data_IF_934307684928
#
_entry.id   IF_934307684928
#
_cell.length_a   1.000
_cell.length_b   1.000
_cell.length_c   1.000
_cell.angle_alpha   90.00
_cell.angle_beta   90.00
_cell.angle_gamma   90.00
#
_symmetry.space_group_name_H-M   'P 1'
#
loop_
_entity.id
_entity.type
_entity.pdbx_description
1 polymer ?
#
# COMPACT_ATOMS: atom_id res chain seq x y z
N UNK A 1 -4.29 -19.70 -9.04
CA UNK A 1 -5.71 -19.65 -9.95
C UNK A 1 -4.99 -18.13 -10.48
N UNK A 2 -5.83 -16.97 -10.53
CA UNK A 2 -4.90 -15.49 -10.62
C UNK A 2 -3.81 -14.80 -11.12
N UNK A 3 -3.03 -15.30 -10.07
CA UNK A 3 -1.86 -15.18 -10.01
C UNK A 3 -1.07 -16.21 -11.18
N UNK A 4 -1.12 -17.24 -11.32
CA UNK A 4 -1.13 -18.20 -12.62
C UNK A 4 -1.26 -18.03 -13.77
N UNK A 5 -2.58 -17.01 -13.81
CA UNK A 5 -2.46 -16.22 -14.98
C UNK A 5 -1.77 -15.70 -15.43
N UNK A 6 -1.68 -14.47 -14.34
CA UNK A 6 -0.93 -12.77 -14.31
C UNK A 6 0.65 -13.63 -14.72
N UNK A 7 0.98 -14.71 -14.09
CA UNK A 7 2.50 -14.83 -14.69
C UNK A 7 2.66 -16.16 -15.99
N UNK A 8 1.11 -15.64 -16.72
CA UNK A 8 1.39 -16.43 -18.35
C UNK A 8 0.81 -17.43 -18.52
N UNK A 9 0.03 -18.04 -17.32
CA UNK A 9 -0.46 -19.42 -17.54
C UNK A 9 -2.21 -19.22 -18.68
N UNK A 10 -1.79 -19.77 -19.34
CA UNK A 10 -3.24 -20.03 -20.22
C UNK A 10 -4.68 -20.58 -19.46
N UNK A 11 -5.81 -19.70 -19.68
CA UNK A 11 -7.16 -19.61 -18.98
C UNK A 11 -6.95 -20.64 -18.17
N UNK A 12 -8.02 -21.67 -19.76
CA UNK A 12 -8.47 -23.28 -19.79
C UNK A 12 -7.91 -23.91 -19.11
N UNK A 13 -6.37 -23.91 -19.36
CA UNK A 13 -5.64 -24.75 -18.16
C UNK A 13 -5.53 -24.39 -16.72
N UNK A 14 -6.25 -23.40 -16.54
CA UNK A 14 -5.70 -22.84 -15.11
C UNK A 14 -7.56 -23.36 -14.71
N UNK A 15 -8.50 -22.91 -15.20
CA UNK A 15 -9.93 -22.93 -15.24
C UNK A 15 -9.63 -24.99 -15.50
N UNK A 16 -9.79 -25.47 -15.80
CA UNK A 16 -9.69 -27.30 -15.92
C UNK A 16 -8.67 -27.59 -14.72
N UNK A 17 -7.67 -27.07 -13.72
CA UNK A 17 -7.14 -27.62 -12.84
C UNK A 17 -7.99 -27.45 -11.75
N UNK A 18 -8.34 -25.84 -11.47
CA UNK A 18 -9.00 -25.75 -10.27
C UNK A 18 -10.43 -26.02 -10.51
N UNK A 19 -11.05 -27.34 -11.67
CA UNK A 19 -12.33 -27.10 -11.93
C UNK A 19 -13.66 -26.40 -11.71
N UNK A 20 -13.02 -25.14 -12.47
CA UNK A 20 -14.05 -23.47 -12.04
C UNK A 20 -14.26 -23.57 -14.21
N UNK A 21 -15.39 -22.30 -14.29
CA UNK A 21 -15.74 -22.30 -15.45
C UNK A 21 -14.82 -21.10 -15.58
N UNK A 22 -14.56 -20.64 -17.21
CA UNK A 22 -14.31 -19.31 -17.62
C UNK A 22 -14.78 -18.18 -17.01
N UNK A 23 -15.87 -18.12 -17.07
CA UNK A 23 -17.64 -17.46 -16.41
C UNK A 23 -16.86 -16.93 -14.97
N UNK A 24 -16.42 -17.79 -14.12
CA UNK A 24 -16.48 -17.82 -12.51
C UNK A 24 -14.73 -17.36 -12.30
N UNK A 25 -13.70 -17.33 -13.44
CA UNK A 25 -12.44 -16.83 -13.22
C UNK A 25 -12.60 -15.29 -13.52
N UNK A 26 -13.05 -15.13 -14.86
CA UNK A 26 -13.56 -13.89 -15.27
C UNK A 26 -14.07 -12.85 -14.06
N UNK A 27 -14.65 -13.16 -13.51
CA UNK A 27 -15.85 -12.86 -12.34
C UNK A 27 -14.83 -12.73 -11.47
N UNK A 28 -14.08 -13.69 -10.66
CA UNK A 28 -13.26 -13.04 -9.71
C UNK A 28 -11.83 -12.59 -10.29
N UNK A 29 -11.23 -12.69 -11.72
CA UNK A 29 -10.34 -11.45 -12.18
C UNK A 29 -10.65 -9.96 -12.01
N UNK A 30 -11.97 -10.04 -12.48
CA UNK A 30 -12.49 -8.01 -12.51
C UNK A 30 -12.65 -7.81 -10.72
N UNK A 31 -12.97 -8.73 -10.08
CA UNK A 31 -13.37 -8.34 -8.48
C UNK A 31 -11.45 -8.39 -7.71
N UNK A 32 -10.87 -9.41 -7.91
CA UNK A 32 -9.55 -9.32 -7.43
C UNK A 32 -8.88 -9.46 -7.86
N UNK A 33 -8.40 -8.95 -9.72
CA UNK A 33 -7.12 -8.78 -9.96
C UNK A 33 -7.07 -7.26 -10.24
N UNK A 34 -5.50 -7.41 -10.19
CA UNK A 34 -4.82 -6.48 -9.89
C UNK A 34 -4.74 -5.73 -8.08
N UNK A 35 -5.47 -6.76 -7.16
CA UNK A 35 -5.64 -6.15 -5.92
C UNK A 35 -4.13 -5.77 -5.30
N UNK A 36 -2.86 -7.04 -5.40
CA UNK A 36 -1.91 -7.02 -4.77
C UNK A 36 -1.21 -5.87 -5.01
N UNK A 37 -1.12 -5.32 -6.74
CA UNK A 37 -0.77 -4.38 -7.16
C UNK A 37 -1.43 -3.21 -6.63
N UNK A 38 -2.42 -3.11 -6.26
CA UNK A 38 -3.26 -1.56 -5.80
C UNK A 38 -2.94 -1.39 -4.29
N UNK A 39 -2.83 -2.63 -3.56
CA UNK A 39 -2.43 -2.63 -2.31
C UNK A 39 -0.95 -2.53 -1.51
N UNK A 40 -0.13 -2.91 -2.84
CA UNK A 40 1.41 -2.48 -2.95
C UNK A 40 1.36 -0.79 -2.65
N UNK A 41 0.72 -0.02 -3.62
CA UNK A 41 1.07 1.18 -4.26
C UNK A 41 -0.08 1.68 -3.11
N UNK A 42 -0.64 1.51 -2.11
CA UNK A 42 -1.37 2.48 -1.35
C UNK A 42 -0.35 2.18 0.11
N UNK A 43 0.33 1.05 0.18
CA UNK A 43 1.07 0.84 1.32
C UNK A 43 2.31 1.85 0.95
N UNK A 44 2.68 2.13 -0.18
CA UNK A 44 3.71 3.09 -0.43
C UNK A 44 3.58 4.14 -0.40
N UNK A 45 2.40 4.78 -0.50
CA UNK A 45 1.77 5.90 0.06
C UNK A 45 1.75 6.42 1.37
N UNK A 46 1.01 5.23 1.95
CA UNK A 46 1.22 5.24 3.20
C UNK A 46 2.25 5.52 3.80
N UNK A 47 3.49 4.84 3.57
CA UNK A 47 4.69 4.99 4.14
C UNK A 47 5.34 6.20 3.72
N UNK A 48 5.43 6.97 2.96
CA UNK A 48 5.67 8.32 2.40
C UNK A 48 4.62 9.30 3.02
N UNK A 49 3.37 9.10 3.40
CA UNK A 49 2.59 10.10 3.88
C UNK A 49 3.03 10.10 5.63
N UNK A 50 3.47 9.22 6.04
CA UNK A 50 3.94 8.82 7.80
C UNK A 50 5.40 9.16 8.06
N UNK A 51 6.05 8.93 6.51
CA UNK A 51 7.90 9.60 7.12
C UNK A 51 7.54 11.28 7.15
N UNK A 52 7.24 11.65 5.80
CA UNK A 52 6.62 13.57 6.19
C UNK A 52 5.68 14.04 7.11
N UNK A 53 4.86 12.58 7.58
CA UNK A 53 4.27 13.08 8.87
C UNK A 53 5.30 13.25 10.40
N UNK A 54 6.23 12.51 9.90
CA UNK A 54 7.49 12.00 11.70
C UNK A 54 8.58 13.16 11.24
N UNK A 55 8.82 13.53 10.03
CA UNK A 55 9.33 14.50 9.77
C UNK A 55 9.14 16.12 10.53
N UNK A 56 7.68 16.77 9.79
CA UNK A 56 6.77 17.10 10.08
C UNK A 56 6.71 17.48 11.76
N UNK A 57 6.58 16.79 12.54
CA UNK A 57 6.48 16.36 14.25
C UNK A 57 8.04 16.95 14.84
N UNK A 58 8.95 15.75 13.89
CA UNK A 58 10.40 16.16 14.63
C UNK A 58 11.07 17.41 14.60
N UNK A 59 10.30 18.67 13.53
CA UNK A 59 10.78 19.76 13.27
C UNK A 59 9.80 20.81 14.39
N UNK A 60 8.75 20.42 14.46
CA UNK A 60 7.36 21.69 15.28
C UNK A 60 8.52 21.12 16.28
N UNK A 61 8.67 19.51 17.48
CA UNK A 61 9.44 19.35 18.39
C UNK A 61 10.91 20.54 18.82
N UNK A 62 11.73 20.46 17.78
CA UNK A 62 13.02 21.33 17.72
C UNK A 62 12.22 22.88 18.25
N UNK A 63 11.18 23.68 17.16
CA UNK A 63 11.19 24.54 17.03
C UNK A 63 10.73 25.16 18.84
N UNK A 64 9.74 23.66 19.36
CA UNK A 64 9.28 24.49 20.60
C UNK A 64 9.86 24.45 21.59
N UNK A 65 11.09 23.31 21.61
CA UNK A 65 11.97 23.35 22.52
C UNK A 65 12.68 24.75 22.58
N UNK A 66 13.84 25.38 21.31
CA UNK A 66 14.18 25.94 21.06
C UNK A 66 13.11 27.20 21.54
N UNK A 67 11.93 27.61 21.64
CA UNK A 67 11.23 28.38 22.02
C UNK A 67 11.02 28.59 23.71
N UNK A 68 10.90 27.31 24.44
CA UNK A 68 11.28 27.00 25.88
C UNK A 68 12.44 27.55 26.28
N UNK A 69 13.45 27.01 25.58
CA UNK A 69 15.09 27.45 25.75
C UNK A 69 15.17 28.98 26.35
N UNK A 70 14.79 30.11 25.03
CA UNK A 70 14.63 31.07 24.97
C UNK A 70 13.72 31.84 26.24
N UNK A 71 12.53 31.12 26.50
CA UNK A 71 11.95 31.25 27.52
C UNK A 71 12.54 31.93 28.85
N UNK A 72 13.33 30.63 28.86
CA UNK A 72 14.01 29.99 29.95
C UNK A 72 15.20 31.35 30.77
N UNK A 73 15.52 31.87 29.23
CA UNK A 73 16.76 32.52 29.58
C UNK A 73 16.43 33.61 30.14
N UNK A 74 15.53 34.32 29.91
CA UNK A 74 15.02 36.09 30.46
C UNK A 74 14.18 36.09 31.53
N UNK A 75 14.59 35.14 32.68
CA UNK A 75 14.37 35.41 33.75
C UNK A 75 15.71 35.08 34.65
#
# INVERSE_FOLDING_TARGET
MLKESEAGAKTDDVCRRHGISSATFYSWRKKYGGLEAGDAKRLRALEVENAKLKQIVADQMLDMSAMKDLLQKHW
#
